data_IF_460979235654
#
_entry.id   IF_460979235654
#
_cell.length_a   1.000
_cell.length_b   1.000
_cell.length_c   1.000
_cell.angle_alpha   90.00
_cell.angle_beta   90.00
_cell.angle_gamma   90.00
#
_symmetry.space_group_name_H-M   'P 1'
#
loop_
_entity.id
_entity.type
_entity.pdbx_description
1 polymer ?
#
# COMPACT_ATOMS: atom_id res chain seq x y z
N UNK A 1 3.16 -32.01 24.00
CA UNK A 1 4.56 -32.15 22.90
C UNK A 1 4.12 -30.76 22.30
N UNK A 2 5.29 -30.41 21.51
CA UNK A 2 5.30 -28.71 21.25
C UNK A 2 4.70 -28.60 20.19
N UNK A 3 3.58 -27.36 20.49
CA UNK A 3 2.73 -27.04 19.13
C UNK A 3 3.98 -26.53 17.97
N UNK A 4 3.47 -26.56 16.96
CA UNK A 4 4.33 -26.49 15.65
C UNK A 4 3.17 -25.26 14.81
N UNK A 5 3.88 -24.24 15.12
CA UNK A 5 3.67 -22.56 13.57
C UNK A 5 4.44 -22.90 12.50
N UNK A 6 3.78 -23.09 11.05
CA UNK A 6 4.54 -22.97 10.08
C UNK A 6 3.64 -21.33 9.55
N UNK A 7 4.53 -20.38 9.29
CA UNK A 7 4.55 -19.00 8.48
C UNK A 7 4.78 -18.92 7.10
N UNK A 8 4.42 -18.88 6.03
CA UNK A 8 4.31 -18.45 4.48
C UNK A 8 4.79 -17.32 4.55
N UNK A 9 5.51 -16.85 4.38
CA UNK A 9 5.74 -15.21 3.75
C UNK A 9 6.58 -14.46 5.39
N UNK A 10 7.78 -14.43 4.79
CA UNK A 10 8.65 -13.63 6.10
C UNK A 10 8.88 -11.68 6.08
N UNK A 11 7.49 -11.52 5.39
CA UNK A 11 7.72 -9.87 5.62
C UNK A 11 6.48 -9.70 6.82
N UNK A 12 6.20 -8.26 6.63
CA UNK A 12 5.64 -7.23 7.47
C UNK A 12 4.45 -7.87 7.92
N UNK A 13 3.82 -8.98 7.62
CA UNK A 13 2.46 -9.63 8.16
C UNK A 13 2.98 -11.08 8.92
N UNK A 14 3.51 -11.77 8.26
CA UNK A 14 4.52 -13.07 9.07
C UNK A 14 5.11 -12.88 9.79
N UNK A 15 6.11 -12.08 9.65
CA UNK A 15 7.20 -11.61 11.23
C UNK A 15 6.43 -11.13 12.18
N UNK A 16 5.49 -10.21 11.74
CA UNK A 16 4.66 -9.51 13.22
C UNK A 16 4.15 -10.89 13.76
N UNK A 17 3.20 -11.62 13.01
CA UNK A 17 3.01 -12.69 13.63
C UNK A 17 3.56 -13.76 14.38
N UNK A 18 4.41 -13.81 13.81
CA UNK A 18 5.56 -14.85 14.56
C UNK A 18 6.38 -14.62 15.94
N UNK A 19 6.45 -12.64 15.76
CA UNK A 19 7.17 -12.27 17.20
C UNK A 19 5.94 -11.92 17.66
N UNK A 20 5.13 -11.83 17.72
CA UNK A 20 4.09 -11.89 18.04
C UNK A 20 3.46 -12.98 19.32
N UNK A 21 3.45 -14.12 18.31
CA UNK A 21 2.98 -15.58 18.76
C UNK A 21 4.49 -15.72 20.03
N UNK A 22 4.90 -15.42 19.31
CA UNK A 22 6.53 -15.76 20.37
C UNK A 22 6.68 -15.17 21.53
N UNK A 23 6.40 -13.84 21.61
CA UNK A 23 5.62 -13.38 22.89
C UNK A 23 4.91 -13.77 24.20
N UNK A 24 3.82 -14.64 23.39
CA UNK A 24 2.87 -15.12 24.08
C UNK A 24 3.27 -16.38 24.47
N UNK A 25 3.82 -17.31 23.72
CA UNK A 25 4.90 -18.64 23.87
C UNK A 25 5.90 -18.47 24.05
N UNK A 26 6.45 -19.36 24.84
CA UNK A 26 8.07 -19.73 24.72
C UNK A 26 8.55 -20.83 24.01
N UNK A 27 9.60 -21.00 23.48
CA UNK A 27 10.43 -21.76 22.13
C UNK A 27 10.24 -23.65 22.72
N UNK A 28 9.77 -23.92 24.05
CA UNK A 28 9.33 -24.96 24.19
C UNK A 28 7.69 -25.70 24.40
N UNK A 29 6.78 -24.61 24.46
CA UNK A 29 5.18 -24.95 24.45
C UNK A 29 5.07 -24.19 22.44
N UNK A 30 5.61 -23.56 21.41
CA UNK A 30 5.60 -23.15 20.60
C UNK A 30 6.80 -23.27 19.85
N UNK A 31 7.12 -24.20 18.85
CA UNK A 31 8.24 -23.87 17.84
C UNK A 31 7.44 -22.89 16.67
N UNK A 32 8.12 -22.28 16.27
CA UNK A 32 7.78 -21.18 14.61
C UNK A 32 9.01 -21.47 14.20
N UNK A 33 8.76 -21.89 13.06
CA UNK A 33 9.06 -21.56 11.26
C UNK A 33 8.37 -20.55 10.70
N UNK A 34 9.42 -19.66 9.86
CA UNK A 34 8.68 -19.04 8.51
C UNK A 34 9.85 -19.09 7.52
N UNK A 35 9.26 -19.36 6.30
CA UNK A 35 9.64 -19.74 4.91
C UNK A 35 9.41 -18.21 4.18
N UNK A 36 10.44 -17.65 3.77
CA UNK A 36 9.90 -17.20 2.66
C UNK A 36 11.06 -17.19 1.30
N UNK A 37 10.26 -16.99 -0.01
CA UNK A 37 11.13 -16.96 -1.23
C UNK A 37 12.54 -16.15 -2.01
N UNK A 38 12.15 -15.67 -0.95
CA UNK A 38 12.94 -13.89 -1.85
C UNK A 38 14.27 -14.21 -1.09
N UNK A 39 15.04 -13.02 -1.13
CA UNK A 39 16.51 -13.31 -0.85
C UNK A 39 16.61 -12.16 0.93
N UNK A 40 15.64 -11.60 1.02
CA UNK A 40 15.37 -10.87 2.37
C UNK A 40 14.10 -11.17 2.76
N UNK A 41 13.99 -11.17 4.11
CA UNK A 41 13.12 -10.71 5.51
C UNK A 41 12.82 -9.77 6.06
N UNK A 42 11.58 -8.94 6.36
CA UNK A 42 11.43 -8.19 7.31
C UNK A 42 12.05 -6.87 7.22
N UNK A 43 11.72 -5.89 5.69
CA UNK A 43 12.46 -4.84 5.61
C UNK A 43 11.49 -4.13 5.16
N UNK A 44 12.10 -2.80 4.62
CA UNK A 44 10.81 -1.61 4.17
C UNK A 44 10.81 -1.09 2.70
N UNK A 45 9.64 -2.29 2.48
CA UNK A 45 9.21 -2.21 1.16
C UNK A 45 8.80 -0.74 0.79
N UNK A 46 8.62 -0.08 1.52
CA UNK A 46 8.67 1.55 0.78
C UNK A 46 9.73 2.35 1.02
N UNK A 47 10.86 1.94 1.47
CA UNK A 47 11.97 2.43 1.29
C UNK A 47 12.56 2.05 -0.23
N UNK A 48 11.61 1.56 -1.12
CA UNK A 48 12.64 0.84 -2.43
C UNK A 48 12.56 2.16 -3.34
N UNK A 49 11.53 3.19 -3.41
CA UNK A 49 11.90 3.90 -4.46
C UNK A 49 12.59 5.27 -3.94
N UNK A 50 13.20 5.59 -2.72
CA UNK A 50 13.92 6.19 -2.14
C UNK A 50 15.22 5.43 -2.32
N UNK A 51 15.59 4.34 -2.29
CA UNK A 51 16.88 3.86 -2.77
C UNK A 51 17.20 3.74 -3.83
N UNK A 52 16.37 3.61 -4.73
CA UNK A 52 16.58 3.64 -6.24
C UNK A 52 16.64 5.27 -6.62
N UNK A 53 15.97 6.25 -6.40
CA UNK A 53 15.43 7.76 -6.36
C UNK A 53 17.76 8.05 -5.55
N UNK A 54 18.12 7.37 -4.75
CA UNK A 54 19.28 7.52 -3.77
C UNK A 54 19.32 8.30 -2.31
N UNK A 55 17.90 8.66 -1.83
CA UNK A 55 18.28 9.26 -0.75
C UNK A 55 18.53 8.25 0.55
N UNK A 56 18.10 6.79 -0.02
CA UNK A 56 18.70 6.08 0.67
C UNK A 56 20.09 5.50 0.12
N UNK A 57 21.15 5.39 0.33
CA UNK A 57 22.14 4.95 -0.14
C UNK A 57 22.61 3.73 -0.57
N UNK A 58 21.92 2.46 0.55
CA UNK A 58 22.40 1.13 0.74
C UNK A 58 20.73 0.76 0.97
N UNK A 59 21.10 -0.71 0.18
CA UNK A 59 19.73 -1.74 0.58
C UNK A 59 19.58 -1.92 1.93
N UNK A 60 20.90 -2.10 2.68
CA UNK A 60 20.61 -2.98 3.76
C UNK A 60 20.17 -2.10 5.02
N UNK A 61 19.89 -0.55 4.53
CA UNK A 61 19.32 -0.09 5.29
C UNK A 61 18.16 -0.11 5.60
N UNK A 62 16.99 -0.76 4.89
CA UNK A 62 15.81 -0.91 4.14
C UNK A 62 15.92 -2.22 5.19
N UNK A 63 16.65 -3.42 5.74
CA UNK A 63 16.62 -4.41 6.41
C UNK A 63 16.06 -3.76 7.51
N UNK A 64 15.15 -4.51 8.43
CA UNK A 64 14.51 -4.14 9.95
C UNK A 64 15.46 -5.41 10.28
N UNK A 65 15.09 -6.48 10.07
CA UNK A 65 15.65 -7.42 11.26
C UNK A 65 16.69 -9.06 9.95
N UNK A 66 17.33 -9.37 10.48
CA UNK A 66 17.90 -10.82 10.05
C UNK A 66 17.13 -12.32 10.53
N UNK A 67 17.38 -13.37 9.40
CA UNK A 67 17.42 -14.78 9.86
C UNK A 67 18.02 -14.57 11.32
N UNK A 68 19.13 -14.15 11.50
CA UNK A 68 19.94 -14.97 12.66
C UNK A 68 19.75 -13.59 14.35
N UNK A 69 18.95 -12.90 13.40
CA UNK A 69 18.36 -11.95 14.22
C UNK A 69 17.11 -12.45 14.96
N UNK A 70 16.34 -12.93 14.19
CA UNK A 70 14.86 -13.67 14.71
C UNK A 70 15.19 -15.00 15.30
N UNK A 71 16.25 -15.83 15.25
CA UNK A 71 16.97 -17.07 15.86
C UNK A 71 17.62 -16.39 17.15
N UNK A 72 18.31 -15.87 17.30
CA UNK A 72 19.34 -15.79 18.79
C UNK A 72 18.60 -14.52 19.42
N UNK A 73 17.19 -13.80 18.85
CA UNK A 73 16.51 -12.85 20.09
C UNK A 73 15.16 -13.66 20.34
N UNK A 74 14.39 -14.45 19.15
CA UNK A 74 13.31 -14.82 19.40
C UNK A 74 13.00 -15.93 19.25
N UNK A 75 13.91 -16.83 18.99
CA UNK A 75 14.12 -18.32 18.75
C UNK A 75 12.73 -18.47 17.46
N UNK A 76 13.17 -17.95 16.11
CA UNK A 76 11.94 -18.17 15.30
C UNK A 76 13.57 -18.67 14.08
N UNK A 77 13.24 -19.70 13.84
CA UNK A 77 13.56 -20.40 12.50
C UNK A 77 12.86 -19.70 11.10
N UNK A 78 13.49 -18.75 10.81
CA UNK A 78 13.11 -17.78 10.09
C UNK A 78 14.18 -18.29 8.72
N UNK A 79 13.73 -18.81 7.14
CA UNK A 79 14.69 -19.34 6.28
C UNK A 79 14.21 -18.63 5.12
N UNK A 80 14.88 -17.81 4.24
CA UNK A 80 14.78 -17.21 3.35
C UNK A 80 15.23 -18.30 1.90
N UNK A 81 15.06 -17.60 0.82
CA UNK A 81 15.33 -18.30 0.16
C UNK A 81 14.54 -20.13 -0.44
N UNK A 82 13.90 -20.53 0.45
CA UNK A 82 12.44 -21.23 0.58
C UNK A 82 11.53 -21.16 0.45
N UNK A 83 10.94 -21.40 -0.68
CA UNK A 83 9.23 -21.65 -1.13
C UNK A 83 8.26 -22.61 -0.58
N UNK A 84 7.34 -21.96 -0.12
CA UNK A 84 6.29 -22.83 -0.24
C UNK A 84 5.59 -23.36 -1.24
N UNK A 85 5.69 -24.70 -1.84
CA UNK A 85 5.26 -24.72 -3.10
C UNK A 85 4.00 -25.91 -3.47
N UNK A 86 3.11 -26.22 -2.02
CA UNK A 86 2.20 -26.62 -1.54
C UNK A 86 1.67 -26.61 -0.63
N UNK A 87 0.15 -26.59 -0.39
CA UNK A 87 -0.45 -26.82 1.28
C UNK A 87 -0.80 -28.17 1.34
N UNK A 88 -0.45 -29.44 2.45
CA UNK A 88 -1.78 -30.35 2.39
C UNK A 88 -2.47 -30.59 3.57
N UNK A 89 -3.67 -29.64 3.80
CA UNK A 89 -4.36 -29.40 4.99
C UNK A 89 -4.64 -30.90 5.71
N UNK A 90 -5.16 -32.26 4.90
CA UNK A 90 -5.09 -33.36 5.59
C UNK A 90 -4.44 -34.14 5.92
N UNK A 91 -2.70 -33.61 5.60
CA UNK A 91 -1.52 -33.76 6.49
C UNK A 91 -1.13 -33.22 7.68
N UNK A 92 -1.81 -31.67 7.62
CA UNK A 92 -0.78 -30.77 8.46
C UNK A 92 0.30 -30.54 7.82
N UNK A 93 0.82 -30.45 6.50
CA UNK A 93 1.89 -30.23 5.98
C UNK A 93 2.12 -29.14 4.83
N UNK A 94 3.28 -28.83 4.85
CA UNK A 94 3.21 -27.67 3.68
C UNK A 94 4.45 -28.21 3.17
N UNK A 95 4.74 -28.42 1.57
CA UNK A 95 6.29 -28.75 0.96
C UNK A 95 6.69 -27.02 0.64
N UNK A 96 7.83 -27.60 0.92
CA UNK A 96 9.08 -26.57 0.73
C UNK A 96 10.03 -26.75 0.18
N UNK A 97 10.50 -25.98 -1.13
CA UNK A 97 11.37 -25.94 -2.28
C UNK A 97 12.66 -25.08 -2.07
N UNK A 98 14.05 -25.85 -1.44
CA UNK A 98 14.97 -24.80 -1.42
C UNK A 98 15.69 -24.29 -2.71
N UNK A 99 16.17 -22.79 -2.94
CA UNK A 99 16.43 -22.52 -4.20
C UNK A 99 17.68 -22.39 -4.24
N UNK A 100 18.74 -22.78 -2.77
CA UNK A 100 19.99 -23.03 -3.08
C UNK A 100 20.71 -24.36 -3.99
N UNK A 101 19.73 -25.26 -3.57
CA UNK A 101 20.21 -26.35 -4.37
C UNK A 101 18.71 -27.82 -4.76
N UNK A 102 17.72 -26.87 -4.92
CA UNK A 102 16.38 -27.52 -5.16
C UNK A 102 15.89 -28.86 -4.06
N UNK A 103 16.30 -28.80 -2.77
CA UNK A 103 15.54 -30.03 -2.37
C UNK A 103 14.75 -29.58 -1.95
N UNK A 104 13.92 -30.30 -1.61
CA UNK A 104 12.06 -30.63 -1.71
C UNK A 104 12.28 -31.33 -0.12
N UNK A 105 11.64 -30.69 0.72
CA UNK A 105 11.01 -31.51 1.96
C UNK A 105 9.53 -31.33 2.44
N UNK A 106 8.84 -31.90 3.32
CA UNK A 106 7.71 -31.76 3.82
C UNK A 106 7.92 -30.87 5.02
N UNK A 107 7.25 -29.99 5.62
CA UNK A 107 7.10 -29.48 7.14
C UNK A 107 5.82 -29.19 7.77
N UNK A 108 5.65 -29.99 8.80
CA UNK A 108 4.54 -30.45 9.63
C UNK A 108 4.31 -29.12 10.43
N UNK A 109 2.82 -28.70 10.50
CA UNK A 109 2.17 -27.79 11.06
C UNK A 109 0.80 -28.21 12.03
N UNK A 110 0.87 -27.66 13.14
CA UNK A 110 -0.45 -27.69 14.12
C UNK A 110 -0.97 -26.31 13.59
N UNK A 111 -0.39 -25.08 13.34
CA UNK A 111 -1.31 -23.89 12.71
C UNK A 111 -0.16 -23.15 11.83
N UNK A 112 -1.20 -22.72 10.97
CA UNK A 112 -0.43 -22.39 9.52
C UNK A 112 -0.83 -20.92 9.90
N UNK A 113 0.12 -20.00 9.18
CA UNK A 113 -0.58 -18.48 8.91
C UNK A 113 0.31 -18.35 7.52
N UNK A 114 -0.88 -18.16 6.38
CA UNK A 114 -0.53 -17.95 4.92
C UNK A 114 -0.65 -15.91 5.45
N UNK A 115 0.52 -15.64 4.85
CA UNK A 115 1.15 -14.10 4.55
C UNK A 115 1.70 -13.90 3.40
N UNK A 116 1.27 -14.41 1.89
CA UNK A 116 1.91 -14.71 0.94
C UNK A 116 2.30 -13.30 0.54
N UNK A 117 1.71 -12.09 0.98
CA UNK A 117 1.64 -10.98 0.09
C UNK A 117 0.73 -10.89 -1.10
N UNK A 118 1.40 -9.91 -1.76
CA UNK A 118 0.91 -9.24 -3.23
C UNK A 118 1.84 -9.40 -4.19
N UNK A 119 1.38 -9.91 -5.67
CA UNK A 119 2.85 -9.43 -6.92
C UNK A 119 2.02 -8.17 -7.83
N UNK A 120 3.21 -7.77 -8.30
CA UNK A 120 2.85 -6.56 -9.50
C UNK A 120 2.43 -7.07 -10.56
N UNK A 121 1.19 -6.40 -10.81
CA UNK A 121 0.48 -6.80 -12.13
C UNK A 121 1.25 -6.08 -13.30
N UNK A 122 1.55 -7.26 -14.52
CA UNK A 122 2.05 -7.12 -15.54
C UNK A 122 1.17 -7.39 -16.20
N UNK A 123 0.91 -6.84 -17.32
CA UNK A 123 -0.05 -7.00 -18.53
C UNK A 123 0.10 -8.00 -19.44
N UNK A 124 -0.86 -8.66 -19.85
CA UNK A 124 -0.57 -9.92 -20.87
C UNK A 124 -0.20 -9.00 -22.13
N UNK A 125 0.94 -8.45 -22.69
CA UNK A 125 0.96 -7.39 -23.58
C UNK A 125 2.34 -7.84 -24.84
N UNK A 126 2.42 -8.04 -25.73
CA UNK A 126 3.62 -8.31 -26.71
C UNK A 126 5.06 -7.31 -25.71
N UNK A 127 5.68 -8.30 -25.54
CA UNK A 127 6.84 -7.94 -25.13
C UNK A 127 6.88 -7.44 -23.53
N UNK A 128 5.96 -8.05 -22.85
CA UNK A 128 6.03 -7.27 -21.39
C UNK A 128 6.80 -7.70 -20.45
N UNK A 129 7.51 -9.05 -21.34
CA UNK A 129 8.30 -9.71 -20.24
C UNK A 129 9.97 -9.38 -20.66
N UNK A 130 9.95 -8.51 -21.48
CA UNK A 130 11.22 -7.92 -22.40
C UNK A 130 11.99 -7.31 -21.17
N UNK A 131 13.38 -7.84 -20.92
CA UNK A 131 14.37 -6.93 -19.93
C UNK A 131 14.20 -5.56 -19.91
N UNK A 132 14.64 -5.40 -18.44
CA UNK A 132 14.45 -3.57 -18.14
C UNK A 132 12.90 -3.47 -17.91
N UNK A 133 12.12 -4.08 -18.16
CA UNK A 133 10.52 -3.97 -17.59
C UNK A 133 10.49 -4.39 -16.10
N UNK A 134 10.35 -3.62 -15.03
CA UNK A 134 10.16 -4.34 -13.72
C UNK A 134 8.57 -3.67 -12.95
N UNK A 135 8.63 -4.89 -12.10
CA UNK A 135 7.43 -4.06 -11.36
C UNK A 135 8.22 -3.61 -9.71
N UNK A 136 7.59 -2.81 -9.17
CA UNK A 136 8.36 -2.80 -7.50
C UNK A 136 6.86 -3.26 -6.73
N UNK A 137 7.96 -4.50 -5.62
CA UNK A 137 7.27 -5.05 -4.52
C UNK A 137 8.11 -5.26 -3.22
N UNK A 138 9.16 -6.39 -3.80
CA UNK A 138 9.80 -6.75 -3.10
C UNK A 138 11.26 -5.96 -3.31
N UNK A 139 12.33 -6.65 -2.12
CA UNK A 139 13.67 -5.60 -2.23
C UNK A 139 14.04 -6.11 -3.37
N UNK A 140 13.85 -7.70 -3.58
CA UNK A 140 14.89 -7.65 -4.71
C UNK A 140 14.77 -6.98 -6.04
N UNK A 141 13.59 -6.53 -6.53
CA UNK A 141 13.00 -5.36 -7.52
C UNK A 141 13.34 -4.32 -7.67
N UNK A 142 14.10 -3.76 -6.06
CA UNK A 142 14.54 -2.78 -6.08
C UNK A 142 16.37 -2.72 -6.31
N UNK A 143 16.74 -3.88 -6.39
CA UNK A 143 17.93 -4.50 -6.30
C UNK A 143 18.36 -4.19 -7.90
N UNK A 144 17.46 -4.94 -8.47
CA UNK A 144 17.15 -5.47 -9.68
C UNK A 144 17.17 -3.87 -10.79
N UNK A 145 16.67 -3.11 -10.48
CA UNK A 145 16.36 -1.69 -10.80
C UNK A 145 17.55 -1.07 -10.62
N UNK A 146 18.08 -0.58 -9.70
CA UNK A 146 19.42 0.00 -9.34
C UNK A 146 20.54 -0.72 -9.96
N UNK A 147 21.13 -2.09 -9.86
CA UNK A 147 21.84 -2.85 -10.78
C UNK A 147 21.88 -2.03 -12.32
N UNK A 148 20.08 -2.35 -12.93
CA UNK A 148 20.17 -2.19 -14.48
C UNK A 148 20.62 -1.03 -14.71
N UNK A 149 20.08 0.11 -13.39
CA UNK A 149 20.74 1.87 -13.62
C UNK A 149 21.69 1.66 -13.80
N UNK A 150 22.86 1.25 -12.88
CA UNK A 150 24.44 1.33 -12.94
C UNK A 150 24.82 0.70 -14.35
N UNK A 151 24.49 -0.27 -14.78
CA UNK A 151 25.42 -1.36 -15.67
C UNK A 151 24.93 -0.66 -16.98
N UNK A 152 23.18 -0.62 -17.39
CA UNK A 152 22.77 0.12 -18.50
C UNK A 152 22.98 1.56 -18.99
N UNK A 153 22.92 2.46 -17.67
CA UNK A 153 22.92 3.49 -17.69
C UNK A 153 21.78 4.15 -18.75
N UNK A 154 20.52 3.88 -18.32
CA UNK A 154 19.23 4.56 -18.68
C UNK A 154 19.51 6.12 -19.21
N UNK A 155 18.98 6.17 -19.90
CA UNK A 155 18.52 8.04 -20.32
C UNK A 155 16.86 7.92 -19.78
N UNK A 156 16.48 7.68 -20.61
CA UNK A 156 15.15 7.70 -20.92
C UNK A 156 13.97 6.44 -19.67
N UNK A 157 13.06 7.46 -18.68
CA UNK A 157 12.16 5.84 -18.61
C UNK A 157 11.25 6.50 -18.45
N UNK A 158 10.20 5.09 -18.13
CA UNK A 158 8.65 5.08 -18.84
C UNK A 158 7.91 4.49 -17.56
N UNK A 159 7.05 5.03 -16.87
CA UNK A 159 6.28 4.71 -15.88
C UNK A 159 4.93 4.23 -16.05
N UNK A 160 4.33 2.99 -16.04
CA UNK A 160 3.04 2.56 -16.79
C UNK A 160 2.29 2.74 -15.37
N UNK A 161 1.37 3.69 -15.38
CA UNK A 161 0.64 4.06 -14.24
C UNK A 161 1.07 4.73 -13.32
N UNK A 162 -0.14 6.01 -13.14
CA UNK A 162 0.31 6.80 -12.34
C UNK A 162 -0.16 6.80 -11.06
N UNK A 163 -0.47 5.99 -10.55
CA UNK A 163 -0.75 5.93 -8.89
C UNK A 163 0.61 5.66 -7.92
N UNK A 164 0.43 5.69 -6.33
CA UNK A 164 1.25 5.68 -5.48
C UNK A 164 3.13 5.26 -6.08
N UNK A 165 2.85 3.91 -6.51
CA UNK A 165 4.10 3.58 -6.55
C UNK A 165 4.91 3.87 -7.64
N UNK A 166 3.81 4.04 -8.97
CA UNK A 166 4.27 5.24 -10.36
C UNK A 166 4.80 6.21 -10.14
N UNK A 167 4.33 7.09 -9.03
CA UNK A 167 5.01 8.38 -9.04
C UNK A 167 6.10 8.58 -7.97
N UNK A 168 6.08 7.57 -7.23
CA UNK A 168 7.16 7.55 -6.24
C UNK A 168 8.86 7.03 -7.00
N UNK A 169 8.37 5.75 -7.99
CA UNK A 169 9.35 5.84 -9.24
C UNK A 169 9.88 6.65 -10.27
N UNK A 170 8.50 7.82 -10.70
CA UNK A 170 9.03 8.36 -11.58
C UNK A 170 9.65 9.73 -10.69
N UNK A 171 9.64 10.82 -9.75
CA UNK A 171 10.51 11.08 -9.09
C UNK A 171 11.98 10.59 -8.65
N UNK A 172 11.91 9.39 -8.21
CA UNK A 172 13.59 8.56 -8.42
C UNK A 172 13.93 8.56 -9.46
N UNK A 173 13.17 8.55 -10.63
CA UNK A 173 14.03 8.53 -11.64
C UNK A 173 14.51 9.96 -11.93
N UNK A 174 13.46 10.51 -11.75
CA UNK A 174 13.67 12.10 -12.11
C UNK A 174 14.90 12.54 -11.01
N UNK A 175 15.42 12.09 -10.06
CA UNK A 175 16.39 12.53 -9.44
C UNK A 175 17.48 12.12 -9.40
N UNK A 176 17.63 10.83 -10.29
CA UNK A 176 18.65 9.67 -10.82
C UNK A 176 19.40 10.87 -12.18
N UNK A 177 18.28 12.12 -13.10
CA UNK A 177 18.69 12.81 -13.96
C UNK A 177 18.30 12.24 -15.33
N UNK A 178 16.96 11.22 -15.49
CA UNK A 178 16.72 10.75 -16.40
C UNK A 178 15.11 11.33 -16.67
N UNK A 179 15.11 11.50 -18.26
CA UNK A 179 13.98 11.93 -19.25
C UNK A 179 12.95 11.03 -18.51
N UNK A 180 11.63 11.70 -17.75
CA UNK A 180 10.48 10.46 -17.30
C UNK A 180 9.60 10.94 -18.05
N UNK A 181 8.31 9.85 -18.43
CA UNK A 181 7.17 9.67 -19.00
C UNK A 181 6.44 8.72 -17.96
N UNK A 182 5.15 9.63 -17.49
CA UNK A 182 4.20 8.68 -16.77
C UNK A 182 3.13 8.18 -17.87
N UNK A 183 2.58 7.09 -17.82
CA UNK A 183 1.37 6.91 -18.83
C UNK A 183 0.59 6.51 -17.98
N UNK A 184 -0.78 6.76 -17.93
CA UNK A 184 -1.92 6.24 -17.08
C UNK A 184 -3.10 6.30 -18.08
N UNK A 185 -4.11 5.03 -17.86
CA UNK A 185 -5.15 5.39 -18.82
C UNK A 185 -6.49 6.04 -18.37
N UNK A 186 -6.40 6.60 -16.60
CA UNK A 186 -7.70 7.70 -16.38
C UNK A 186 -6.96 8.68 -16.73
N UNK A 187 -7.68 9.44 -16.96
CA UNK A 187 -8.05 11.02 -17.19
C UNK A 187 -7.19 11.89 -15.91
N UNK A 188 -6.64 11.50 -14.89
CA UNK A 188 -5.58 11.88 -14.09
C UNK A 188 -4.85 11.05 -13.19
N UNK A 189 -3.58 11.90 -12.88
CA UNK A 189 -3.15 11.12 -11.76
C UNK A 189 -3.59 10.34 -10.40
N UNK A 190 -3.11 9.38 -10.00
CA UNK A 190 -3.98 8.82 -8.65
C UNK A 190 -5.38 8.45 -8.69
N UNK A 191 -5.62 7.61 -9.09
CA UNK A 191 -6.78 7.49 -9.57
C UNK A 191 -7.68 7.06 -8.29
N UNK A 192 -6.96 6.60 -7.29
CA UNK A 192 -7.47 6.90 -5.80
C UNK A 192 -8.32 8.16 -5.58
N UNK A 193 -7.70 9.01 -5.80
CA UNK A 193 -7.86 10.56 -5.53
C UNK A 193 -9.70 11.18 -6.37
N UNK A 194 -10.01 12.37 -5.99
CA UNK A 194 -11.00 12.65 -6.90
C UNK A 194 -10.27 13.56 -8.09
N UNK A 195 -10.91 13.80 -9.01
CA UNK A 195 -9.90 14.80 -10.49
C UNK A 195 -9.84 16.41 -9.73
N UNK A 196 -11.02 16.88 -9.07
CA UNK A 196 -10.07 17.92 -8.50
C UNK A 196 -9.21 17.99 -7.44
N UNK A 197 -8.67 17.50 -7.15
CA UNK A 197 -7.44 16.95 -6.11
C UNK A 197 -6.22 16.76 -6.78
N UNK A 198 -6.02 15.92 -7.65
CA UNK A 198 -5.51 14.90 -8.41
C UNK A 198 -4.78 15.97 -9.64
N UNK A 199 -5.30 16.74 -10.01
CA UNK A 199 -4.91 18.17 -10.97
C UNK A 199 -3.55 18.61 -9.90
N UNK A 200 -3.77 19.06 -9.02
CA UNK A 200 -2.87 19.39 -8.37
C UNK A 200 -1.40 18.84 -8.32
N UNK A 201 -1.40 17.24 -8.47
CA UNK A 201 -0.44 16.33 -8.68
C UNK A 201 -0.02 16.28 -9.90
N UNK A 202 -0.89 16.74 -11.06
CA UNK A 202 -0.27 16.59 -12.97
C UNK A 202 0.45 17.96 -12.82
N UNK A 203 -0.27 19.27 -11.98
CA UNK A 203 0.43 20.44 -11.95
C UNK A 203 2.31 20.03 -11.17
N UNK A 204 2.45 19.06 -10.53
CA UNK A 204 3.70 19.15 -9.77
C UNK A 204 4.27 18.20 -10.47
N UNK A 205 3.73 16.92 -11.49
CA UNK A 205 4.51 16.10 -12.51
C UNK A 205 5.29 17.08 -13.60
N UNK A 206 4.40 18.24 -13.77
CA UNK A 206 5.01 19.43 -15.25
C UNK A 206 6.48 20.38 -14.39
N UNK A 207 5.92 21.06 -12.94
CA UNK A 207 6.72 21.51 -12.71
C UNK A 207 8.24 20.61 -12.16
N UNK A 208 8.42 19.70 -12.36
CA UNK A 208 9.00 18.29 -11.94
C UNK A 208 9.98 18.05 -13.67
N UNK A 209 9.02 18.20 -15.02
CA UNK A 209 9.79 18.21 -16.09
C UNK A 209 9.34 17.04 -16.63
N UNK A 210 8.19 15.89 -15.38
CA UNK A 210 7.64 14.50 -15.97
C UNK A 210 6.91 14.78 -16.73
N UNK A 211 7.06 14.03 -18.39
CA UNK A 211 5.84 14.03 -19.39
C UNK A 211 4.76 13.05 -18.76
N UNK A 212 3.61 13.71 -18.57
CA UNK A 212 2.31 13.21 -17.99
C UNK A 212 1.97 12.96 -19.17
N UNK A 213 1.05 11.43 -19.38
CA UNK A 213 0.14 11.34 -20.45
C UNK A 213 -0.76 10.25 -20.05
N UNK A 214 -2.20 11.06 -19.93
CA UNK A 214 -3.52 10.91 -19.22
C UNK A 214 -4.68 9.80 -20.49
N UNK A 215 -5.27 8.96 -19.99
CA UNK A 215 -6.49 8.84 -20.57
C UNK A 215 -5.47 8.04 -21.98
N UNK A 216 -4.46 7.21 -21.84
CA UNK A 216 -3.72 6.74 -22.77
C UNK A 216 -3.57 5.52 -22.07
N UNK A 217 -3.81 3.70 -22.69
CA UNK A 217 -3.39 2.74 -22.57
C UNK A 217 -2.32 2.34 -23.18
N UNK A 218 -1.69 1.59 -22.13
CA UNK A 218 -0.62 1.18 -23.17
C UNK A 218 -0.76 -0.29 -23.82
N UNK A 219 -0.34 -0.36 -25.04
CA UNK A 219 -0.45 -1.75 -26.07
C UNK A 219 0.07 -2.51 -26.48
N UNK A 220 1.39 -2.30 -26.18
CA UNK A 220 2.80 -3.02 -26.12
C UNK A 220 4.00 -2.37 -25.82
N UNK A 221 4.99 -3.21 -25.84
CA UNK A 221 6.32 -2.71 -25.28
C UNK A 221 7.12 -3.08 -26.83
N UNK A 222 8.26 -2.35 -26.99
CA UNK A 222 8.47 -2.86 -27.90
C UNK A 222 10.68 -3.04 -27.40
N UNK A 223 11.21 -4.27 -27.72
CA UNK A 223 12.28 -4.47 -27.28
C UNK A 223 13.40 -4.65 -28.32
N UNK A 224 14.47 -4.64 -28.17
CA UNK A 224 15.97 -4.54 -28.71
C UNK A 224 16.81 -5.54 -28.24
N UNK A 225 17.44 -6.82 -28.98
CA UNK A 225 18.14 -7.15 -28.48
C UNK A 225 17.71 -7.85 -27.01
N UNK A 226 16.29 -8.19 -26.84
CA UNK A 226 15.83 -8.38 -25.62
C UNK A 226 15.50 -7.75 -24.69
N UNK A 227 16.13 -6.13 -24.69
CA UNK A 227 15.27 -5.48 -23.55
C UNK A 227 14.78 -4.18 -24.22
N UNK A 228 13.82 -3.51 -23.18
CA UNK A 228 13.01 -2.96 -23.38
C UNK A 228 13.44 -1.38 -23.84
N UNK A 229 13.00 -0.72 -25.15
CA UNK A 229 13.45 0.26 -26.10
C UNK A 229 12.17 1.48 -26.34
N UNK A 230 10.90 0.61 -25.99
CA UNK A 230 9.97 1.77 -25.80
C UNK A 230 9.14 1.26 -25.58
N UNK A 231 7.44 2.15 -25.52
CA UNK A 231 6.42 1.73 -24.72
C UNK A 231 5.17 2.40 -25.84
N UNK A 232 4.49 0.99 -26.09
CA UNK A 232 3.43 1.59 -27.38
C UNK A 232 2.70 2.06 -26.07
N UNK A 233 1.40 3.17 -26.91
CA UNK A 233 0.32 3.35 -26.32
C UNK A 233 -0.76 3.72 -27.25
N UNK A 234 -2.24 3.47 -26.84
CA UNK A 234 -2.86 4.06 -27.93
C UNK A 234 -3.18 5.37 -28.34
N UNK A 235 -1.97 6.13 -28.40
CA UNK A 235 -1.77 7.55 -29.22
C UNK A 235 -0.64 7.57 -29.78
N UNK A 236 0.23 7.32 -29.00
CA UNK A 236 2.00 7.61 -29.58
C UNK A 236 3.15 6.30 -28.88
N UNK A 237 4.29 6.40 -29.36
CA UNK A 237 5.62 5.32 -28.85
C UNK A 237 6.55 6.19 -28.21
N UNK A 238 6.38 5.81 -27.13
CA UNK A 238 7.38 6.23 -26.14
C UNK A 238 8.35 5.76 -25.76
N UNK A 239 9.75 6.55 -26.62
CA UNK A 239 11.02 6.01 -26.19
C UNK A 239 11.41 5.56 -24.53
N UNK A 240 12.00 4.59 -24.30
CA UNK A 240 11.77 4.21 -22.77
C UNK A 240 13.53 2.82 -23.00
N UNK A 241 14.72 3.63 -22.24
CA UNK A 241 15.35 2.79 -21.75
C UNK A 241 15.02 1.46 -20.37
N UNK A 242 14.49 1.96 -20.00
CA UNK A 242 14.12 1.37 -18.29
C UNK A 242 12.26 1.42 -18.34
N UNK A 243 11.66 0.83 -17.87
CA UNK A 243 9.99 0.61 -17.85
C UNK A 243 9.57 0.15 -16.31
N UNK A 244 8.82 1.22 -15.43
CA UNK A 244 8.28 0.56 -14.00
C UNK A 244 6.66 0.34 -14.55
N UNK A 245 6.48 -1.16 -13.78
CA UNK A 245 4.91 -0.85 -13.78
C UNK A 245 4.31 -1.06 -12.70
N UNK A 246 3.62 0.74 -12.55
CA UNK A 246 2.86 1.25 -11.37
C UNK A 246 0.92 0.53 -11.32
N UNK A 247 1.05 -0.80 -12.08
CA UNK A 247 -0.19 -0.88 -12.34
C UNK A 247 -1.47 -1.45 -11.62
N UNK A 248 -0.60 -1.40 -9.96
CA UNK A 248 -1.31 -2.10 -8.79
C UNK A 248 -0.76 -3.27 -8.66
N UNK A 249 -1.00 -4.15 -7.40
CA UNK A 249 -0.85 -5.28 -7.33
C UNK A 249 -1.91 -6.62 -7.32
N UNK A 250 -1.66 -7.83 -7.45
CA UNK A 250 -2.36 -8.69 -6.97
C UNK A 250 -2.11 -9.46 -5.80
N UNK A 251 -3.24 -9.67 -5.15
CA UNK A 251 -3.21 -10.95 -3.99
C UNK A 251 -2.36 -12.27 -4.54
N UNK A 252 -1.63 -12.38 -3.58
CA UNK A 252 -0.67 -13.96 -3.84
C UNK A 252 -1.62 -14.69 -3.23
N UNK A 253 -3.19 -15.34 -4.08
CA UNK A 253 -3.95 -16.49 -3.18
C UNK A 253 -4.10 -18.15 -3.92
N UNK A 254 -3.44 -17.99 -5.10
CA UNK A 254 -3.00 -19.03 -5.50
C UNK A 254 -2.62 -20.46 -4.86
N UNK A 255 -1.83 -20.29 -3.96
CA UNK A 255 -1.48 -20.93 -3.07
C UNK A 255 -2.40 -21.83 -2.12
N UNK A 256 -3.10 -20.61 -1.75
CA UNK A 256 -4.05 -20.87 -0.82
C UNK A 256 -5.19 -21.57 -1.38
N UNK A 257 -5.89 -21.34 -2.43
CA UNK A 257 -7.12 -21.56 -3.97
C UNK A 257 -6.14 -23.03 -4.01
N UNK A 258 -5.62 -23.32 -4.01
CA UNK A 258 -5.24 -24.87 -4.78
C UNK A 258 -5.45 -25.96 -3.27
N UNK A 259 -5.22 -25.24 -2.31
CA UNK A 259 -5.21 -26.05 -1.01
C UNK A 259 -6.70 -25.92 -0.50
N UNK A 260 -7.72 -25.52 -0.94
CA UNK A 260 -8.97 -25.62 -0.86
C UNK A 260 -9.45 -24.25 0.35
N UNK A 261 -8.48 -23.41 0.78
CA UNK A 261 -8.80 -21.88 1.50
C UNK A 261 -9.75 -21.07 0.76
N UNK A 262 -10.93 -20.63 1.93
CA UNK A 262 -11.71 -20.11 0.58
C UNK A 262 -11.15 -18.84 0.34
N UNK A 263 -11.38 -17.93 -0.71
CA UNK A 263 -10.97 -16.59 -1.46
C UNK A 263 -12.65 -15.79 -1.71
N UNK A 264 -12.54 -14.91 -0.81
CA UNK A 264 -13.56 -13.79 -0.91
C UNK A 264 -13.91 -13.00 -2.31
N UNK A 265 -14.94 -12.12 -2.35
CA UNK A 265 -15.43 -11.47 -3.15
C UNK A 265 -14.31 -10.44 -3.79
N UNK A 266 -13.67 -9.85 -2.83
CA UNK A 266 -12.47 -9.30 -3.05
C UNK A 266 -10.76 -9.84 -4.26
N UNK A 267 -11.13 -11.26 -4.36
CA UNK A 267 -10.30 -11.99 -4.82
C UNK A 267 -8.71 -12.53 -3.97
N UNK A 268 -8.93 -12.10 -2.36
CA UNK A 268 -8.30 -11.94 -1.29
C UNK A 268 -8.74 -13.33 -0.77
N UNK A 269 -7.83 -13.72 0.02
CA UNK A 269 -7.76 -15.10 1.60
C UNK A 269 -8.91 -14.73 2.02
N UNK A 270 -9.81 -15.16 2.03
CA UNK A 270 -11.04 -14.77 3.07
C UNK A 270 -10.92 -14.95 4.28
N UNK A 271 -11.01 -13.90 5.59
CA UNK A 271 -10.52 -14.38 6.92
C UNK A 271 -11.96 -13.11 7.48
N UNK A 272 -11.73 -14.04 9.00
CA UNK A 272 -12.42 -13.27 9.97
C UNK A 272 -11.78 -12.53 10.68
N UNK A 273 -12.14 -10.95 11.72
CA UNK A 273 -11.78 -10.48 12.46
C UNK A 273 -10.82 -10.88 13.19
N UNK A 274 -10.66 -11.91 13.66
CA UNK A 274 -9.29 -13.01 13.91
C UNK A 274 -8.21 -13.34 13.02
N UNK A 275 -8.17 -12.69 11.67
CA UNK A 275 -7.48 -13.50 10.86
C UNK A 275 -7.57 -14.79 10.26
N UNK A 276 -8.89 -15.68 11.17
CA UNK A 276 -8.94 -16.62 10.97
C UNK A 276 -9.20 -17.25 9.65
N UNK A 277 -9.14 -17.97 8.78
CA UNK A 277 -9.99 -18.48 7.58
C UNK A 277 -10.90 -19.26 7.34
N UNK A 278 -11.64 -20.07 6.97
CA UNK A 278 -12.61 -20.51 6.91
C UNK A 278 -12.31 -22.52 7.26
N UNK A 279 -10.68 -22.12 7.21
CA UNK A 279 -10.35 -23.79 7.83
C UNK A 279 -9.59 -23.73 8.98
N UNK A 280 -10.08 -24.88 9.60
CA UNK A 280 -9.47 -24.92 11.32
C UNK A 280 -7.86 -24.86 10.99
N UNK A 281 -7.21 -24.23 12.13
CA UNK A 281 -5.81 -24.05 12.53
C UNK A 281 -5.19 -22.99 11.18
N UNK A 282 -5.51 -22.33 10.61
CA UNK A 282 -5.27 -21.95 9.34
C UNK A 282 -5.68 -20.45 9.59
N UNK A 283 -4.66 -19.31 9.26
CA UNK A 283 -5.08 -18.06 9.77
C UNK A 283 -4.22 -17.35 8.40
N UNK A 284 -4.89 -16.36 7.76
CA UNK A 284 -3.93 -15.19 6.58
C UNK A 284 -4.13 -13.96 7.59
N UNK A 285 -3.12 -13.12 6.49
CA UNK A 285 -2.63 -11.77 7.25
C UNK A 285 -1.68 -10.64 6.02
N UNK A 286 -2.05 -9.77 6.03
CA UNK A 286 -1.28 -9.18 4.89
C UNK A 286 -1.97 -8.67 3.78
N UNK A 287 -0.92 -8.55 2.49
CA UNK A 287 -1.83 -8.28 1.09
C UNK A 287 -2.67 -9.44 0.48
N UNK A 288 -2.23 -10.36 0.72
CA UNK A 288 -2.92 -11.55 0.38
C UNK A 288 -4.69 -12.16 0.91
N UNK A 289 -4.32 -11.53 2.42
CA UNK A 289 -5.68 -11.65 2.88
C UNK A 289 -6.86 -10.09 2.91
N UNK A 290 -8.14 -10.66 2.51
CA UNK A 290 -9.38 -9.18 2.74
C UNK A 290 -9.37 -8.93 3.86
N UNK A 291 -9.94 -7.34 3.66
CA UNK A 291 -10.01 -5.96 4.97
C UNK A 291 -11.39 -5.81 4.78
N UNK A 292 -11.80 -6.11 5.71
CA UNK A 292 -13.28 -4.99 6.13
C UNK A 292 -13.34 -3.27 5.99
N UNK A 293 -13.74 -3.04 5.22
CA UNK A 293 -13.74 -1.94 5.07
C UNK A 293 -14.56 -0.69 5.93
N UNK A 294 -14.36 -0.05 7.16
CA UNK A 294 -15.59 0.56 8.15
C UNK A 294 -16.24 1.21 7.42
N UNK A 295 -16.51 2.09 6.45
CA UNK A 295 -17.18 3.06 6.25
C UNK A 295 -17.85 2.75 5.13
N UNK A 296 -17.56 1.98 4.08
CA UNK A 296 -18.19 0.97 2.80
C UNK A 296 -19.27 -0.03 3.34
N UNK A 297 -18.59 -0.69 4.36
CA UNK A 297 -19.10 -2.10 5.76
C UNK A 297 -18.57 -3.06 4.33
N UNK A 298 -17.92 -3.27 3.24
CA UNK A 298 -17.55 -4.14 2.39
C UNK A 298 -16.34 -4.90 2.52
N UNK A 299 -15.88 -6.09 1.97
CA UNK A 299 -14.76 -6.74 1.88
C UNK A 299 -13.92 -5.73 0.71
N UNK A 300 -12.74 -6.07 0.90
CA UNK A 300 -11.79 -5.07 0.02
C UNK A 300 -10.54 -5.88 0.18
N UNK A 301 -9.67 -5.54 -1.20
CA UNK A 301 -8.18 -6.10 -0.90
C UNK A 301 -7.53 -4.83 -0.95
N UNK A 302 -6.56 -4.74 0.33
CA UNK A 302 -5.87 -3.26 0.08
C UNK A 302 -4.26 -3.57 1.17
N UNK A 303 -3.41 -3.28 -0.17
CA UNK A 303 -2.22 -3.46 -0.16
C UNK A 303 -1.75 -2.70 0.55
N UNK A 304 -1.32 -2.67 1.94
CA UNK A 304 -0.48 -1.33 2.91
C UNK A 304 0.33 -2.30 4.22
N UNK A 305 1.21 -1.72 4.11
CA UNK A 305 2.57 -1.93 5.50
C UNK A 305 1.84 -1.99 6.68
N UNK A 306 1.09 -0.77 6.63
CA UNK A 306 0.28 -0.55 7.93
C UNK A 306 -0.83 -1.65 8.40
N UNK A 307 -1.23 -1.80 7.49
CA UNK A 307 -2.06 -3.04 7.51
C UNK A 307 -1.66 -4.93 7.90
N UNK A 308 -0.70 -4.75 6.77
CA UNK A 308 0.08 -6.15 7.06
C UNK A 308 0.46 -6.18 8.44
N UNK A 309 0.99 -4.97 8.94
CA UNK A 309 1.62 -5.43 10.05
C UNK A 309 0.29 -5.39 11.62
N UNK A 310 -0.61 -4.96 11.08
CA UNK A 310 -1.50 -4.60 12.69
C UNK A 310 -2.14 -6.14 12.36
N UNK A 311 -2.71 -6.46 11.06
CA UNK A 311 -3.33 -8.03 11.04
C UNK A 311 -2.27 -9.01 11.22
N UNK A 312 -0.69 -9.20 10.99
CA UNK A 312 -0.16 -9.82 11.35
C UNK A 312 0.19 -9.48 12.91
N UNK A 313 0.45 -8.74 13.61
CA UNK A 313 0.22 -8.46 15.19
C UNK A 313 -1.24 -9.12 15.50
N UNK A 314 -2.39 -9.19 15.30
CA UNK A 314 -3.66 -9.97 15.58
C UNK A 314 -3.96 -11.51 15.19
N UNK A 315 -3.60 -12.17 14.33
CA UNK A 315 -2.70 -13.18 14.02
C UNK A 315 -2.36 -13.84 15.01
N UNK A 316 -1.23 -13.29 15.08
CA UNK A 316 0.14 -13.70 15.97
C UNK A 316 -0.39 -13.56 17.49
N UNK A 317 -1.11 -12.76 18.18
CA UNK A 317 -2.05 -13.09 19.18
C UNK A 317 -2.86 -14.26 19.41
N UNK A 318 -3.98 -14.68 18.43
CA UNK A 318 -4.49 -15.31 18.24
C UNK A 318 -3.72 -17.22 18.04
N UNK A 319 -2.65 -16.88 17.01
CA UNK A 319 -2.13 -18.18 17.32
C UNK A 319 -1.28 -18.50 18.30
N UNK A 320 -0.72 -17.52 19.24
CA UNK A 320 -0.29 -17.82 20.48
C UNK A 320 -1.29 -17.75 21.57
N UNK A 321 -2.56 -17.96 21.00
CA UNK A 321 -3.76 -18.65 22.11
C UNK A 321 -4.49 -17.91 22.98
N UNK A 322 -3.70 -16.33 22.09
CA UNK A 322 -4.58 -15.04 23.00
C UNK A 322 -5.49 -15.26 22.53
N UNK A 323 -6.33 -13.69 22.51
CA UNK A 323 -7.76 -13.21 21.60
C UNK A 323 -7.32 -11.66 21.43
N UNK A 324 -7.68 -11.62 19.96
CA UNK A 324 -7.96 -10.03 19.15
C UNK A 324 -8.33 -10.59 18.32
N UNK A 325 -9.00 -9.15 18.13
CA UNK A 325 -9.67 -8.89 16.73
C UNK A 325 -9.59 -7.42 16.08
N UNK A 326 -9.38 -7.58 14.28
CA UNK A 326 -8.96 -6.05 13.67
C UNK A 326 -10.21 -6.00 13.10
N UNK A 327 -10.39 -4.28 13.69
CA UNK A 327 -11.54 -3.88 12.97
C UNK A 327 -12.03 -3.47 12.05
N UNK A 328 -11.07 -3.77 11.20
CA UNK A 328 -11.11 -3.64 9.56
C UNK A 328 -10.46 -2.32 9.35
N UNK A 329 -10.29 -1.16 8.19
CA UNK A 329 -9.70 -0.25 7.38
C UNK A 329 -10.57 0.76 6.96
N UNK A 330 -9.82 2.03 7.08
CA UNK A 330 -10.49 2.82 6.05
C UNK A 330 -9.84 3.34 5.15
N UNK A 331 -8.55 3.05 4.42
CA UNK A 331 -7.49 3.09 3.20
C UNK A 331 -6.73 4.74 3.68
N UNK A 332 -6.49 5.09 4.78
CA UNK A 332 -5.48 6.01 5.01
C UNK A 332 -4.27 5.78 4.70
N UNK A 333 -3.52 6.58 3.39
CA UNK A 333 -3.04 6.78 2.81
C UNK A 333 -2.10 8.24 2.37
N UNK A 334 -0.53 8.26 2.39
CA UNK A 334 0.33 9.57 2.25
C UNK A 334 1.08 9.27 1.22
N UNK A 335 1.55 10.30 0.57
CA UNK A 335 2.33 9.76 -0.35
C UNK A 335 2.99 11.71 -0.69
N UNK A 336 4.52 11.66 -0.98
CA UNK A 336 4.86 12.87 -1.55
C UNK A 336 5.43 12.96 -3.11
N UNK A 337 4.99 14.10 -3.99
CA UNK A 337 5.94 13.85 -5.50
C UNK A 337 6.87 15.35 -5.24
N UNK A 338 8.11 15.40 -5.17
CA UNK A 338 8.87 16.31 -4.72
C UNK A 338 8.27 17.18 -3.73
N UNK A 339 8.00 18.54 -3.83
CA UNK A 339 7.60 18.84 -2.55
C UNK A 339 6.39 18.91 -2.20
N UNK A 340 5.38 18.46 -3.08
CA UNK A 340 4.08 18.52 -2.78
C UNK A 340 3.45 17.02 -2.11
N UNK A 341 2.59 17.01 -0.63
CA UNK A 341 2.26 16.32 -0.12
C UNK A 341 0.89 15.94 -0.78
N UNK A 342 0.53 14.63 -0.51
CA UNK A 342 -1.03 14.08 -0.68
C UNK A 342 -1.31 13.31 0.26
N UNK A 343 -2.72 13.47 1.09
CA UNK A 343 -3.39 12.16 1.82
C UNK A 343 -4.51 11.84 1.58
N UNK A 344 -5.13 10.77 1.67
CA UNK A 344 -6.21 10.67 1.62
C UNK A 344 -6.84 9.31 2.76
N UNK A 345 -7.95 9.48 3.07
CA UNK A 345 -8.88 8.87 4.01
C UNK A 345 -10.02 8.52 3.73
N UNK A 346 -10.54 7.29 4.28
CA UNK A 346 -12.05 6.88 3.92
C UNK A 346 -12.55 6.71 2.37
N UNK A 347 -13.60 7.31 1.58
CA UNK A 347 -13.74 7.05 0.16
C UNK A 347 -13.84 8.21 -0.34
N UNK A 348 -13.09 8.31 -1.50
CA UNK A 348 -13.55 9.08 -2.87
C UNK A 348 -14.92 9.43 -3.24
N UNK A 349 -15.19 10.16 -3.99
CA UNK A 349 -16.59 10.14 -4.77
C UNK A 349 -17.05 9.04 -5.51
N UNK A 350 -16.72 8.60 -6.10
CA UNK A 350 -16.91 7.28 -6.84
C UNK A 350 -17.04 6.16 -5.95
N UNK A 351 -16.24 5.91 -4.64
CA UNK A 351 -16.13 4.63 -4.15
C UNK A 351 -17.18 4.88 -3.17
N UNK A 352 -17.94 6.44 -3.10
CA UNK A 352 -18.90 6.75 -1.71
C UNK A 352 -19.95 6.18 -2.72
N UNK A 353 -20.37 6.54 -4.12
CA UNK A 353 -21.60 6.69 -5.09
C UNK A 353 -21.72 4.52 -5.22
N UNK A 354 -20.34 4.13 -5.30
CA UNK A 354 -20.60 2.85 -5.61
C UNK A 354 -20.91 2.02 -4.28
N UNK A 355 -20.91 2.44 -3.23
CA UNK A 355 -21.22 2.21 -2.03
C UNK A 355 -22.50 2.30 -1.88
N UNK A 356 -23.18 3.31 -2.64
CA UNK A 356 -24.72 3.62 -2.21
C UNK A 356 -25.02 5.07 -1.11
N UNK A 357 -23.81 5.73 -1.06
CA UNK A 357 -24.15 6.75 -0.20
C UNK A 357 -24.39 8.30 -0.92
N UNK A 358 -25.77 9.14 -0.71
CA UNK A 358 -26.20 10.28 -1.29
C UNK A 358 -24.81 10.88 -0.20
N UNK A 359 -24.32 12.01 -0.77
CA UNK A 359 -23.31 12.75 -0.38
C UNK A 359 -23.31 13.68 -0.48
N UNK A 360 -22.51 15.23 -0.06
CA UNK A 360 -22.16 16.22 -0.40
C UNK A 360 -20.26 16.32 -0.18
N UNK A 361 -19.79 17.07 -1.04
CA UNK A 361 -18.65 17.58 -1.25
C UNK A 361 -18.51 19.23 -0.72
N UNK A 362 -17.27 19.17 0.06
CA UNK A 362 -16.96 20.37 0.30
C UNK A 362 -14.99 20.85 -0.22
N UNK A 363 -15.04 21.00 -0.72
CA UNK A 363 -13.41 21.44 -1.62
C UNK A 363 -13.10 22.72 -1.14
N UNK A 364 -12.06 23.43 0.00
CA UNK A 364 -11.83 24.66 0.41
C UNK A 364 -9.98 24.78 0.13
N UNK A 365 -9.81 25.87 -0.33
CA UNK A 365 -8.29 26.40 -0.65
C UNK A 365 -7.99 27.14 0.79
N UNK A 366 -6.92 26.88 1.23
CA UNK A 366 -6.12 27.32 2.53
C UNK A 366 -4.37 27.97 2.68
N UNK A 367 -3.90 27.73 4.12
CA UNK A 367 -2.37 27.58 4.06
C UNK A 367 -2.19 26.90 4.76
N UNK A 368 -0.79 26.40 5.04
CA UNK A 368 0.18 25.44 5.99
C UNK A 368 0.50 26.12 6.89
N UNK A 369 0.82 27.46 7.01
CA UNK A 369 0.67 28.36 8.28
C UNK A 369 -0.18 29.92 8.05
N UNK A 370 -0.19 30.54 9.39
CA UNK A 370 -0.58 31.34 9.49
C UNK A 370 -0.33 32.42 7.95
N UNK A 371 -1.29 33.41 7.44
CA UNK A 371 -0.59 34.02 6.46
C UNK A 371 0.24 34.67 6.14
N UNK A 372 0.73 35.33 7.54
CA UNK A 372 1.60 36.53 7.33
C UNK A 372 2.58 35.56 7.61
N UNK A 373 3.04 34.71 8.00
CA UNK A 373 3.98 33.71 8.66
C UNK A 373 5.18 33.41 7.41
N UNK A 374 6.52 33.50 7.57
CA UNK A 374 7.47 33.42 6.58
C UNK A 374 7.03 31.92 6.04
N UNK A 375 7.51 31.72 4.49
CA UNK A 375 7.35 30.03 4.21
C UNK A 375 5.49 29.37 4.11
N UNK A 376 4.22 30.19 4.19
CA UNK A 376 3.24 30.04 4.35
C UNK A 376 2.84 29.66 2.78
N UNK A 377 2.41 28.14 2.56
CA UNK A 377 2.39 27.35 1.41
C UNK A 377 0.61 27.40 1.24
N UNK A 378 0.20 26.90 -0.26
CA UNK A 378 -1.03 26.50 -0.30
C UNK A 378 -1.14 25.35 0.23
N UNK A 379 -2.46 24.86 0.79
CA UNK A 379 -3.32 23.44 0.77
C UNK A 379 -4.95 23.44 0.59
N UNK A 380 -4.93 22.43 -0.05
CA UNK A 380 -5.89 22.15 -0.83
C UNK A 380 -6.78 20.97 0.39
N UNK A 381 -8.29 20.88 0.70
CA UNK A 381 -8.79 20.02 1.97
C UNK A 381 -10.07 20.00 1.16
N UNK A 382 -10.35 18.59 0.69
CA UNK A 382 -11.51 18.53 0.10
C UNK A 382 -12.12 17.06 1.19
N UNK A 383 -13.39 17.30 1.78
CA UNK A 383 -14.25 16.06 2.46
C UNK A 383 -15.65 15.86 1.80
N UNK A 384 -15.89 14.60 1.86
CA UNK A 384 -17.42 13.73 1.99
C UNK A 384 -17.62 13.90 3.15
N UNK A 385 -19.19 13.87 3.07
CA UNK A 385 -20.03 13.75 4.20
C UNK A 385 -21.50 13.29 3.79
N UNK A 386 -21.77 12.66 4.21
CA UNK A 386 -23.15 11.80 4.17
C UNK A 386 -24.25 12.62 4.10
N UNK A 387 -25.27 12.74 3.23
CA UNK A 387 -26.07 13.88 3.18
C UNK A 387 -27.19 13.19 4.32
N UNK A 388 -27.58 14.30 5.01
CA UNK A 388 -28.76 14.10 6.40
C UNK A 388 -28.22 13.89 7.76
N UNK A 389 -27.31 13.05 7.81
CA UNK A 389 -26.20 13.08 9.13
C UNK A 389 -25.56 13.90 9.02
N UNK A 390 -24.39 14.00 7.85
CA UNK A 390 -23.19 15.17 8.01
C UNK A 390 -21.89 13.75 8.87
N UNK A 391 -22.40 12.78 8.48
CA UNK A 391 -20.92 11.77 8.98
C UNK A 391 -20.27 11.71 7.79
N UNK A 392 -19.21 12.10 8.57
CA UNK A 392 -17.88 11.91 7.13
C UNK A 392 -17.50 10.38 6.77
N UNK A 393 -17.43 10.48 5.20
CA UNK A 393 -17.00 9.41 4.69
C UNK A 393 -15.90 9.51 3.82
N UNK A 394 -15.33 10.76 3.88
CA UNK A 394 -13.90 10.28 3.16
C UNK A 394 -13.17 11.97 3.10
N UNK A 395 -11.38 12.08 3.10
CA UNK A 395 -11.04 13.34 2.53
C UNK A 395 -9.89 12.84 1.76
N UNK A 396 -9.88 13.92 1.36
CA UNK A 396 -8.49 13.83 0.57
C UNK A 396 -7.41 16.03 0.86
N UNK A 397 -6.18 15.43 0.69
CA UNK A 397 -5.55 16.90 1.20
C UNK A 397 -3.96 16.87 0.55
N UNK A 398 -3.91 17.76 -0.77
CA UNK A 398 -2.92 17.89 -1.28
C UNK A 398 -2.21 20.00 -0.50
N UNK A 399 -1.45 20.05 -0.67
CA UNK A 399 0.12 20.81 -0.54
C UNK A 399 1.29 20.46 -0.43
N UNK A 400 2.10 21.74 0.58
CA UNK A 400 3.55 21.62 0.55
C UNK A 400 3.33 21.04 2.04
N UNK A 401 4.71 20.98 2.55
CA UNK A 401 5.13 20.73 3.76
C UNK A 401 3.31 20.83 5.04
N UNK A 402 3.79 19.80 5.85
CA UNK A 402 2.51 18.98 6.91
C UNK A 402 1.14 18.81 6.26
N UNK A 403 1.07 19.39 4.94
CA UNK A 403 -0.15 18.55 4.28
C UNK A 403 -1.03 17.31 4.85
N UNK A 404 0.04 16.29 4.15
CA UNK A 404 0.06 14.85 4.00
C UNK A 404 -0.24 14.59 5.81
N UNK A 405 0.59 15.15 6.82
CA UNK A 405 0.17 14.55 8.26
C UNK A 405 -1.31 15.25 8.59
N UNK A 406 -1.84 16.41 8.48
CA UNK A 406 -3.20 16.48 8.71
C UNK A 406 -4.26 15.40 8.42
N UNK A 407 -3.81 14.67 7.09
CA UNK A 407 -5.24 13.48 7.17
C UNK A 407 -5.17 13.00 7.99
N UNK A 408 -4.48 12.63 9.26
CA UNK A 408 -4.60 11.57 10.44
C UNK A 408 -5.67 12.34 11.52
N UNK A 409 -5.95 13.65 11.41
CA UNK A 409 -7.04 14.10 12.23
C UNK A 409 -8.39 14.06 11.32
N UNK A 410 -8.60 13.65 10.13
CA UNK A 410 -9.64 13.23 9.25
C UNK A 410 -9.90 11.80 9.67
N UNK A 411 -8.36 10.89 9.35
CA UNK A 411 -8.79 9.77 9.58
C UNK A 411 -8.96 9.48 11.09
N UNK A 412 -8.91 9.85 12.01
CA UNK A 412 -9.39 9.51 13.42
C UNK A 412 -10.89 9.52 13.65
N UNK A 413 -11.60 11.29 13.14
CA UNK A 413 -12.78 11.64 13.03
C UNK A 413 -13.94 10.42 12.20
N UNK A 414 -13.10 9.91 10.91
CA UNK A 414 -13.53 8.78 9.94
C UNK A 414 -13.92 7.36 11.31
N UNK A 415 -12.72 7.18 11.90
CA UNK A 415 -12.51 5.94 12.38
C UNK A 415 -13.46 6.26 13.73
N UNK A 416 -14.00 6.80 14.29
CA UNK A 416 -14.95 7.01 15.19
C UNK A 416 -16.44 7.52 14.52
N UNK A 417 -16.24 7.45 13.35
CA UNK A 417 -17.84 7.75 13.00
C UNK A 417 -18.55 9.44 13.01
N UNK A 418 -17.35 10.53 13.15
CA UNK A 418 -17.83 11.75 13.56
C UNK A 418 -18.24 12.14 12.58
N UNK A 419 -19.32 13.39 12.49
CA UNK A 419 -19.77 14.35 11.80
C UNK A 419 -18.95 15.35 11.60
N UNK A 420 -19.21 16.22 10.55
CA UNK A 420 -18.59 17.20 10.52
C UNK A 420 -18.91 18.63 11.15
N UNK A 421 -20.09 18.50 11.80
CA UNK A 421 -20.50 20.14 12.75
C UNK A 421 -19.76 18.91 14.41
N UNK A 422 -19.78 17.70 14.62
CA UNK A 422 -18.22 17.28 15.44
C UNK A 422 -17.10 17.89 14.84
N UNK A 423 -16.69 17.23 13.77
CA UNK A 423 -15.07 17.46 13.60
C UNK A 423 -15.06 19.33 13.34
N UNK A 424 -15.90 20.00 13.32
CA UNK A 424 -15.67 21.50 13.64
C UNK A 424 -15.33 22.10 14.64
N UNK A 425 -15.42 21.20 16.18
CA UNK A 425 -15.49 21.37 16.94
C UNK A 425 -14.55 20.68 17.68
N UNK A 426 -13.69 20.48 17.14
CA UNK A 426 -12.54 19.83 17.74
C UNK A 426 -11.43 20.74 17.87
N UNK A 427 -11.20 20.82 19.13
CA UNK A 427 -9.93 21.59 20.07
C UNK A 427 -8.04 21.03 19.16
N UNK A 428 -8.12 21.94 18.45
CA UNK A 428 -7.42 21.58 17.36
C UNK A 428 -5.78 22.14 17.57
N UNK A 429 -4.76 22.42 18.04
CA UNK A 429 -3.74 23.17 18.46
C UNK A 429 -3.42 24.13 17.47
N UNK A 430 -3.17 25.12 17.81
CA UNK A 430 -2.74 26.17 16.79
C UNK A 430 -0.95 27.10 17.96
N UNK A 431 -0.14 27.69 16.21
CA UNK A 431 0.51 28.70 16.28
C UNK A 431 1.25 29.25 15.16
N UNK A 432 1.93 30.48 14.64
CA UNK A 432 1.47 30.85 13.34
C UNK A 432 2.15 29.89 12.80
N UNK A 433 3.95 29.21 13.33
CA UNK A 433 4.76 28.46 12.43
C UNK A 433 3.62 26.75 12.16
N UNK A 434 3.06 26.70 12.59
CA UNK A 434 2.07 25.05 12.25
C UNK A 434 0.77 25.25 11.43
N UNK A 435 -0.22 26.44 11.62
CA UNK A 435 -1.47 26.16 11.20
C UNK A 435 -2.13 28.05 11.58
N UNK A 436 -2.93 28.34 10.46
CA UNK A 436 -3.66 29.34 10.57
C UNK A 436 -4.56 29.07 11.74
N UNK A 437 -4.91 30.43 12.24
CA UNK A 437 -6.11 30.43 13.88
C UNK A 437 -7.29 29.43 13.46
N UNK A 438 -7.73 29.21 12.33
CA UNK A 438 -8.73 28.64 11.47
C UNK A 438 -8.05 27.16 10.70
N UNK A 439 -7.40 25.63 11.51
CA UNK A 439 -6.84 25.10 10.61
C UNK A 439 -7.58 24.71 9.20
N UNK A 440 -7.10 24.19 7.89
CA UNK A 440 -7.83 23.65 6.94
C UNK A 440 -8.50 22.71 7.18
N UNK A 441 -8.19 22.21 8.12
CA UNK A 441 -9.26 20.89 8.09
C UNK A 441 -10.98 21.39 8.82
N UNK A 442 -10.48 22.35 9.42
CA UNK A 442 -11.85 23.34 10.62
C UNK A 442 -12.24 23.68 9.26
N UNK A 443 -11.93 25.01 8.82
CA UNK A 443 -12.31 25.28 7.33
C UNK A 443 -13.11 23.99 6.41
N UNK A 444 -12.70 23.35 5.93
CA UNK A 444 -13.55 22.39 5.33
C UNK A 444 -14.15 21.81 6.24
N UNK A 445 -14.32 21.58 7.25
CA UNK A 445 -15.77 20.36 8.17
C UNK A 445 -16.75 21.73 8.22
N UNK A 446 -16.72 23.17 8.41
CA UNK A 446 -17.43 24.45 8.43
C UNK A 446 -18.06 24.50 6.83
N UNK A 447 -17.25 24.38 5.76
CA UNK A 447 -18.16 24.75 4.80
C UNK A 447 -18.96 23.30 4.53
N UNK A 448 -18.43 21.95 5.10
CA UNK A 448 -19.01 20.82 4.67
C UNK A 448 -20.35 20.63 5.36
N UNK A 449 -20.75 21.33 6.60
CA UNK A 449 -21.34 21.65 7.30
C UNK A 449 -22.47 22.76 7.13
N UNK A 450 -22.15 23.72 6.46
CA UNK A 450 -23.16 24.88 5.95
C UNK A 450 -23.41 23.82 4.84
N UNK A 451 -23.40 23.18 3.98
CA UNK A 451 -23.82 22.18 2.74
C UNK A 451 -24.94 21.35 3.03
N UNK A 452 -24.41 20.66 4.22
CA UNK A 452 -25.57 19.81 4.69
C UNK A 452 -26.57 20.36 5.24
N UNK A 453 -26.60 21.38 6.11
CA UNK A 453 -27.17 22.21 6.63
C UNK A 453 -28.27 22.69 5.35
N UNK A 454 -27.91 23.11 4.59
CA UNK A 454 -28.61 23.69 3.32
C UNK A 454 -29.36 22.77 2.52
N UNK A 455 -28.65 21.61 2.28
CA UNK A 455 -29.52 20.51 1.82
C UNK A 455 -30.35 19.63 2.73
N UNK A 456 -30.60 19.83 3.58
CA UNK A 456 -31.88 19.51 4.86
C UNK A 456 -33.06 20.73 4.17
N UNK A 457 -32.60 21.19 4.06
CA UNK A 457 -33.74 22.38 3.89
C UNK A 457 -34.35 22.21 2.28
N UNK A 458 -34.14 21.90 1.45
CA UNK A 458 -34.60 21.41 0.09
C UNK A 458 -35.40 19.96 0.16
N UNK A 459 -36.65 20.39 -0.01
CA UNK A 459 -37.00 18.55 0.13
C UNK A 459 -36.86 18.25 -0.88
#
# INVERSE_FOLDING_TARGET
MTERLVVIGGDAAGMSAASQARRLRGPQELSIVAFDRGNYLSYSACGIPYFVGGAVQEIDKLIVRTPEEFASKQDIDARIRHEVTEIDLDKGAVKVTSSDDGAEAWEGFDKLLVATGATPRRPSLPHADADGIFGVQILDDGRAIFEAMRERRPQRAAVVGGGYIGLEMAEAFKMRGLDVAVVEASSHPMPSLDEDIAALIADAMESMGIAFHSSERVEAFEAKDGWVSAVVTSKRTIPADIVVLGLGVAPNVELAEAAGIPIGPSGAISVDRRMQTGVEAVWAAGDCSEKFHRVSRRSVSMALGTHANKEGRVAGINLGGGYATFPGVIGTAVSKLCDTEVGRTGLNEDEAGGAGFTFITATVDSTTRAGYYPETQPIKTKLLAERGSGRLLGAQIVGKEGAAKRIDVLATAIWNEMSVAELLNIDLSYAPPFSPVWDPVLIAARKAWQLVEQSAKKP
#
